data_IF_029027637050
#
_entry.id   IF_029027637050
#
_cell.length_a   1.000
_cell.length_b   1.000
_cell.length_c   1.000
_cell.angle_alpha   90.00
_cell.angle_beta   90.00
_cell.angle_gamma   90.00
#
_symmetry.space_group_name_H-M   'P 1'
#
loop_
_entity.id
_entity.type
_entity.pdbx_description
1 polymer ?
#
# COMPACT_ATOMS: atom_id res chain seq x y z
N UNK A 1 -42.86 -16.17 29.35
CA UNK A 1 -41.51 -16.20 29.15
C UNK A 1 -40.84 -15.33 30.79
N UNK A 2 -39.44 -16.12 31.32
CA UNK A 2 -38.93 -15.90 31.97
C UNK A 2 -38.49 -14.65 32.24
N UNK A 3 -38.57 -13.66 33.35
CA UNK A 3 -37.97 -12.39 33.18
C UNK A 3 -36.17 -12.33 33.05
N UNK A 4 -35.79 -13.52 33.31
CA UNK A 4 -33.88 -14.03 33.01
C UNK A 4 -34.36 -14.15 31.29
N UNK A 5 -34.88 -14.55 30.74
CA UNK A 5 -34.80 -14.58 29.45
C UNK A 5 -35.00 -13.22 28.60
N UNK A 6 -35.92 -12.39 29.06
CA UNK A 6 -36.02 -11.02 28.84
C UNK A 6 -35.03 -10.41 28.54
N UNK A 7 -34.46 -10.44 30.24
CA UNK A 7 -33.26 -9.98 29.74
C UNK A 7 -32.42 -10.19 29.27
N UNK A 8 -31.98 -11.26 29.26
CA UNK A 8 -30.70 -11.97 28.01
C UNK A 8 -31.20 -11.97 26.81
N UNK A 9 -32.21 -11.51 26.16
CA UNK A 9 -32.33 -11.09 25.06
C UNK A 9 -32.18 -9.59 24.77
N UNK A 10 -32.54 -9.13 25.74
CA UNK A 10 -31.92 -7.66 25.37
C UNK A 10 -30.83 -7.02 25.56
N UNK A 11 -29.63 -8.12 26.61
CA UNK A 11 -28.06 -7.93 26.03
C UNK A 11 -27.59 -8.22 25.09
N UNK A 12 -28.13 -9.00 24.03
CA UNK A 12 -27.82 -9.34 22.82
C UNK A 12 -28.00 -8.23 21.89
N UNK A 13 -26.61 -7.63 21.44
CA UNK A 13 -26.46 -6.79 20.31
C UNK A 13 -27.09 -6.89 18.89
N UNK A 14 -27.63 -8.18 18.63
CA UNK A 14 -28.32 -8.89 17.59
C UNK A 14 -29.87 -9.04 17.42
N UNK A 15 -30.21 -8.43 18.87
CA UNK A 15 -31.84 -8.43 18.65
C UNK A 15 -32.23 -6.90 19.44
N UNK A 16 -33.46 -6.79 18.67
CA UNK A 16 -34.14 -5.80 19.24
C UNK A 16 -35.31 -6.03 19.22
N UNK A 17 -35.99 -5.45 20.23
CA UNK A 17 -37.47 -5.38 20.96
C UNK A 17 -38.02 -4.51 19.86
N UNK A 18 -38.96 -4.61 19.23
CA UNK A 18 -40.20 -3.78 18.59
C UNK A 18 -41.56 -4.40 18.70
N UNK A 19 -42.50 -3.71 19.77
CA UNK A 19 -43.95 -4.21 19.64
C UNK A 19 -44.40 -5.05 20.52
N UNK A 20 -43.59 -5.19 21.30
CA UNK A 20 -43.51 -6.90 22.52
C UNK A 20 -43.02 -7.92 21.42
N UNK A 21 -42.55 -8.11 20.36
CA UNK A 21 -41.92 -8.80 19.60
C UNK A 21 -40.21 -8.40 20.05
N UNK A 22 -39.35 -9.66 19.59
CA UNK A 22 -38.40 -9.37 19.00
C UNK A 22 -37.89 -9.92 17.59
N UNK A 23 -36.90 -8.95 17.16
CA UNK A 23 -36.62 -9.13 15.76
C UNK A 23 -35.15 -8.83 15.88
N UNK A 24 -34.47 -9.93 15.08
CA UNK A 24 -33.33 -10.06 14.67
C UNK A 24 -32.34 -8.94 13.78
N UNK A 25 -31.72 -8.49 14.50
CA UNK A 25 -30.65 -7.48 13.67
C UNK A 25 -29.41 -7.89 13.29
N UNK A 26 -29.29 -8.12 12.29
CA UNK A 26 -27.90 -8.75 11.47
C UNK A 26 -27.07 -7.79 11.64
N UNK A 27 -25.57 -8.19 11.15
CA UNK A 27 -24.90 -7.55 11.90
C UNK A 27 -24.48 -6.56 10.69
N UNK A 28 -24.50 -7.08 9.58
CA UNK A 28 -24.50 -6.27 7.87
C UNK A 28 -25.55 -6.40 6.85
N UNK A 29 -26.17 -6.98 7.59
CA UNK A 29 -27.48 -7.08 6.88
C UNK A 29 -28.03 -7.43 5.26
N UNK A 30 -26.94 -8.45 5.16
CA UNK A 30 -26.79 -8.51 3.35
C UNK A 30 -28.02 -9.24 2.97
N UNK A 31 -28.48 -8.15 1.64
CA UNK A 31 -29.48 -8.95 0.83
C UNK A 31 -29.12 -9.20 -0.70
N UNK A 32 -28.52 -9.03 -0.88
CA UNK A 32 -27.69 -8.94 -2.42
C UNK A 32 -26.32 -9.15 -2.63
N UNK A 33 -25.97 -10.18 -3.75
CA UNK A 33 -24.32 -10.06 -3.76
C UNK A 33 -23.55 -8.99 -3.97
N UNK A 34 -23.91 -8.13 -4.70
CA UNK A 34 -23.31 -6.42 -4.81
C UNK A 34 -23.00 -5.91 -3.58
N UNK A 35 -24.07 -6.28 -1.93
CA UNK A 35 -23.44 -6.06 -0.88
C UNK A 35 -22.39 -6.48 0.34
N UNK A 36 -22.88 -7.79 -0.42
CA UNK A 36 -21.54 -9.03 -0.28
C UNK A 36 -20.38 -8.34 -0.14
N UNK A 37 -19.87 -8.06 -1.66
CA UNK A 37 -19.13 -7.69 -1.96
C UNK A 37 -18.34 -6.19 -1.31
N UNK A 38 -18.95 -5.59 -1.08
CA UNK A 38 -18.87 -4.26 -0.83
C UNK A 38 -18.71 -4.74 0.57
N UNK A 39 -19.78 -5.30 1.61
CA UNK A 39 -19.34 -6.01 2.82
C UNK A 39 -17.52 -6.30 2.98
N UNK A 40 -17.07 -7.29 2.01
CA UNK A 40 -16.33 -8.03 1.86
C UNK A 40 -15.16 -6.78 1.65
N UNK A 41 -15.18 -6.19 0.60
CA UNK A 41 -14.30 -4.72 0.31
C UNK A 41 -14.00 -3.85 1.56
N UNK A 42 -15.14 -3.63 1.72
CA UNK A 42 -14.54 -2.74 3.86
C UNK A 42 -14.15 -3.57 4.48
N UNK A 43 -14.25 -4.58 4.80
CA UNK A 43 -13.77 -5.05 6.05
C UNK A 43 -12.38 -5.65 5.69
N UNK A 44 -12.01 -5.59 4.00
CA UNK A 44 -10.22 -6.29 3.66
C UNK A 44 -9.39 -5.42 4.26
N UNK A 45 -9.43 -4.71 4.77
CA UNK A 45 -8.63 -3.20 5.63
C UNK A 45 -8.18 -3.97 6.59
N UNK A 46 -9.45 -5.18 7.46
CA UNK A 46 -9.14 -6.07 8.66
C UNK A 46 -8.81 -7.27 8.55
N UNK A 47 -8.95 -7.91 7.38
CA UNK A 47 -8.58 -9.45 6.78
C UNK A 47 -9.41 -9.88 5.72
N UNK A 48 -9.60 -11.29 6.50
CA UNK A 48 -10.29 -12.03 5.80
C UNK A 48 -11.66 -12.63 6.46
N UNK A 49 -12.91 -13.21 5.85
CA UNK A 49 -13.47 -13.45 6.50
C UNK A 49 -13.99 -14.50 6.60
N UNK A 50 -14.65 -15.49 7.84
CA UNK A 50 -15.37 -16.74 7.60
C UNK A 50 -16.75 -16.38 7.22
N UNK A 51 -17.05 -17.52 5.82
CA UNK A 51 -18.41 -17.80 5.49
C UNK A 51 -19.75 -17.79 6.60
N UNK A 52 -19.17 -18.80 7.33
CA UNK A 52 -19.87 -19.59 8.47
C UNK A 52 -20.65 -18.05 9.33
N UNK A 53 -19.51 -17.25 9.65
CA UNK A 53 -19.94 -16.10 10.47
C UNK A 53 -21.20 -15.10 9.73
N UNK A 54 -20.88 -14.82 8.63
CA UNK A 54 -21.54 -14.25 7.69
C UNK A 54 -22.64 -14.83 7.16
N UNK A 55 -22.69 -16.06 6.99
CA UNK A 55 -23.76 -16.86 6.67
C UNK A 55 -25.01 -16.84 7.54
N UNK A 56 -25.26 -16.34 8.56
CA UNK A 56 -26.46 -15.49 9.48
C UNK A 56 -27.01 -14.59 9.36
N UNK A 57 -26.09 -13.76 8.69
CA UNK A 57 -26.41 -12.26 7.89
C UNK A 57 -26.93 -12.20 6.61
N UNK A 58 -26.88 -13.18 6.26
CA UNK A 58 -27.34 -13.17 4.54
C UNK A 58 -28.50 -13.82 4.42
N UNK A 59 -30.07 -13.29 3.47
CA UNK A 59 -30.87 -13.69 3.30
C UNK A 59 -30.56 -15.20 2.21
N UNK A 60 -29.45 -15.27 1.68
CA UNK A 60 -29.64 -15.88 0.15
C UNK A 60 -28.14 -17.03 0.66
N UNK A 61 -28.67 -17.95 -0.19
CA UNK A 61 -27.45 -19.08 0.10
C UNK A 61 -25.85 -18.34 -0.48
N UNK A 62 -25.00 -18.15 0.84
CA UNK A 62 -23.70 -17.67 0.47
C UNK A 62 -22.78 -18.07 0.00
N UNK A 63 -22.19 -19.79 -0.28
CA UNK A 63 -21.77 -20.59 -0.87
C UNK A 63 -22.08 -20.59 -2.08
N UNK A 64 -22.66 -20.46 -2.78
CA UNK A 64 -23.42 -20.05 -4.45
C UNK A 64 -22.67 -18.32 -4.64
N UNK A 65 -23.15 -17.95 -3.65
CA UNK A 65 -22.87 -16.39 -3.77
C UNK A 65 -21.17 -16.14 -4.08
N UNK A 66 -20.54 -16.84 -3.26
CA UNK A 66 -18.94 -16.50 -3.08
C UNK A 66 -18.33 -18.00 -4.48
N UNK A 67 -18.78 -18.71 -4.19
CA UNK A 67 -18.75 -19.40 -6.15
C UNK A 67 -18.70 -18.76 -7.25
N UNK A 68 -19.73 -17.64 -7.33
CA UNK A 68 -19.74 -17.27 -8.26
C UNK A 68 -18.62 -15.69 -8.56
N UNK A 69 -18.36 -15.28 -6.90
CA UNK A 69 -17.91 -14.33 -7.11
C UNK A 69 -16.13 -14.75 -6.95
N UNK A 70 -16.09 -16.03 -6.65
CA UNK A 70 -14.43 -16.89 -7.09
C UNK A 70 -14.25 -16.63 -8.53
N UNK A 71 -15.05 -17.48 -8.96
CA UNK A 71 -15.25 -17.61 -10.36
C UNK A 71 -15.51 -16.51 -11.28
N UNK A 72 -15.53 -15.00 -10.93
CA UNK A 72 -15.58 -13.86 -11.79
C UNK A 72 -14.28 -12.58 -11.16
N UNK A 73 -13.29 -13.55 -10.02
CA UNK A 73 -12.12 -13.27 -10.05
C UNK A 73 -12.30 -11.90 -8.64
N UNK A 74 -13.38 -11.64 -8.85
CA UNK A 74 -13.88 -10.54 -7.58
C UNK A 74 -13.36 -11.13 -5.92
N UNK A 75 -13.23 -12.30 -5.31
CA UNK A 75 -12.57 -12.47 -4.30
C UNK A 75 -11.46 -13.88 -4.61
N UNK A 76 -10.90 -13.45 -3.36
CA UNK A 76 -9.98 -15.37 -2.99
C UNK A 76 -10.42 -16.08 -2.29
N UNK A 77 -10.88 -16.84 -2.35
CA UNK A 77 -11.15 -18.05 -1.59
C UNK A 77 -9.90 -19.25 -0.77
N UNK A 78 -10.04 -19.03 0.49
CA UNK A 78 -8.94 -20.30 1.00
C UNK A 78 -10.29 -21.11 1.94
N UNK A 79 -9.92 -22.73 1.99
CA UNK A 79 -10.56 -23.49 2.54
C UNK A 79 -9.75 -24.29 3.40
N UNK A 80 -10.15 -24.38 4.13
CA UNK A 80 -9.48 -25.15 5.54
C UNK A 80 -10.57 -26.04 5.65
N UNK A 81 -10.25 -27.91 6.22
CA UNK A 81 -11.36 -28.63 6.45
C UNK A 81 -12.71 -28.21 6.44
N UNK A 82 -13.12 -27.45 7.36
CA UNK A 82 -14.80 -27.23 7.44
C UNK A 82 -14.70 -25.35 7.39
N UNK A 83 -13.81 -24.46 7.07
CA UNK A 83 -14.25 -23.48 6.74
C UNK A 83 -13.69 -22.70 5.86
N UNK A 84 -13.98 -21.84 5.89
CA UNK A 84 -14.01 -21.19 4.42
C UNK A 84 -13.90 -20.28 4.49
N UNK A 85 -12.76 -19.11 4.22
CA UNK A 85 -12.40 -17.80 4.14
C UNK A 85 -12.03 -16.72 3.07
N UNK A 86 -12.97 -15.99 2.91
CA UNK A 86 -12.79 -14.99 1.17
C UNK A 86 -12.22 -13.98 1.74
N UNK A 87 -11.93 -13.61 1.05
CA UNK A 87 -10.62 -12.17 0.86
C UNK A 87 -10.67 -11.47 -0.50
N UNK A 88 -10.70 -10.06 -0.36
CA UNK A 88 -11.48 -9.40 -1.53
C UNK A 88 -9.97 -9.24 -2.31
N UNK A 89 -10.27 -9.57 -3.92
CA UNK A 89 -9.39 -9.39 -4.67
C UNK A 89 -9.17 -8.00 -5.22
N UNK A 90 -8.27 -7.06 -5.01
CA UNK A 90 -7.89 -6.26 -5.20
C UNK A 90 -7.70 -5.54 -7.13
N UNK A 91 -7.10 -6.64 -7.40
CA UNK A 91 -6.38 -7.10 -8.77
C UNK A 91 -7.41 -8.19 -9.47
N UNK A 92 -8.63 -7.31 -9.88
CA UNK A 92 -9.99 -8.64 -10.21
C UNK A 92 -9.33 -9.24 -11.82
N UNK A 93 -8.73 -8.05 -12.66
CA UNK A 93 -7.75 -8.40 -14.42
C UNK A 93 -6.80 -8.82 -14.54
N UNK A 94 -5.90 -9.72 -13.04
CA UNK A 94 -5.01 -10.56 -13.27
C UNK A 94 -5.37 -11.75 -13.88
N UNK A 95 -4.85 -12.12 -14.97
CA UNK A 95 -5.64 -13.78 -15.80
C UNK A 95 -4.53 -14.41 -14.69
N UNK A 96 -4.70 -15.75 -14.77
CA UNK A 96 -3.97 -17.17 -14.65
C UNK A 96 -3.02 -16.83 -15.85
N UNK A 97 -1.65 -17.34 -15.19
CA UNK A 97 -0.29 -17.26 -15.88
C UNK A 97 -0.38 -19.02 -16.36
N UNK A 98 -0.13 -19.01 -17.37
CA UNK A 98 0.43 -20.36 -17.74
C UNK A 98 1.18 -21.24 -16.83
N UNK A 99 0.75 -23.12 -16.50
CA UNK A 99 1.91 -23.40 -15.28
C UNK A 99 2.99 -23.57 -15.67
N UNK A 100 4.21 -23.59 -17.23
CA UNK A 100 4.86 -23.79 -17.80
C UNK A 100 5.93 -22.40 -17.26
N UNK A 101 4.97 -21.00 -17.24
CA UNK A 101 5.76 -19.94 -16.84
C UNK A 101 5.72 -20.05 -15.12
N UNK A 102 5.02 -20.46 -14.36
CA UNK A 102 4.92 -20.33 -13.11
C UNK A 102 6.37 -21.84 -12.31
N UNK A 103 6.20 -22.91 -13.29
CA UNK A 103 7.10 -23.44 -13.27
C UNK A 103 8.80 -22.86 -13.26
N UNK A 104 8.92 -22.36 -14.30
CA UNK A 104 9.69 -21.45 -14.96
C UNK A 104 10.39 -20.42 -14.08
N UNK A 105 9.73 -19.63 -13.20
CA UNK A 105 9.25 -18.94 -12.11
C UNK A 105 10.04 -18.82 -11.07
N UNK A 106 9.17 -20.24 -10.46
CA UNK A 106 10.07 -20.87 -9.23
C UNK A 106 11.46 -21.36 -9.81
N UNK A 107 11.48 -22.11 -10.52
CA UNK A 107 13.13 -22.37 -10.70
C UNK A 107 14.32 -21.34 -11.08
N UNK A 108 14.15 -20.00 -10.88
CA UNK A 108 14.89 -19.25 -10.93
C UNK A 108 15.89 -18.78 -9.10
N UNK A 109 16.66 -19.45 -9.15
CA UNK A 109 17.40 -19.51 -8.49
C UNK A 109 17.94 -18.10 -7.90
N UNK A 110 17.06 -17.49 -7.03
CA UNK A 110 17.92 -15.84 -6.79
C UNK A 110 18.76 -15.92 -5.36
N UNK A 111 19.62 -15.39 -6.17
CA UNK A 111 21.16 -15.20 -4.92
C UNK A 111 20.79 -14.96 -3.34
N UNK A 112 20.91 -15.49 -2.33
CA UNK A 112 20.72 -14.73 -1.16
C UNK A 112 21.14 -13.51 -0.25
N UNK A 113 22.43 -12.54 -1.23
CA UNK A 113 22.71 -11.77 -0.95
C UNK A 113 22.53 -10.62 -1.81
N UNK A 114 21.76 -9.43 -1.65
CA UNK A 114 21.79 -8.49 -2.18
C UNK A 114 22.66 -7.86 -3.12
N UNK A 115 24.29 -7.87 -2.57
CA UNK A 115 25.49 -7.82 -3.52
C UNK A 115 24.87 -8.97 -4.30
N UNK A 116 25.49 -10.16 -4.47
CA UNK A 116 25.27 -11.14 -5.15
C UNK A 116 24.24 -10.71 -6.44
N UNK A 117 22.97 -10.27 -6.34
CA UNK A 117 21.76 -9.70 -7.07
C UNK A 117 22.33 -8.92 -8.22
N UNK A 118 22.79 -7.59 -7.00
CA UNK A 118 23.11 -6.53 -7.64
C UNK A 118 24.39 -6.76 -8.70
N UNK A 119 25.11 -7.41 -8.79
CA UNK A 119 26.27 -8.01 -9.82
C UNK A 119 26.21 -8.74 -10.38
N UNK A 120 25.05 -9.58 -10.38
CA UNK A 120 24.77 -10.28 -11.39
C UNK A 120 23.95 -9.23 -12.20
N UNK A 121 22.95 -8.53 -12.14
CA UNK A 121 22.54 -7.73 -12.65
C UNK A 121 22.96 -6.48 -13.09
N UNK A 122 24.15 -5.97 -12.65
CA UNK A 122 24.98 -5.32 -13.73
C UNK A 122 25.67 -6.20 -14.69
N UNK A 123 26.21 -7.10 -14.39
CA UNK A 123 27.06 -7.80 -15.54
C UNK A 123 25.86 -8.39 -16.70
N UNK A 124 24.45 -8.46 -15.95
CA UNK A 124 23.93 -8.73 -17.76
C UNK A 124 23.41 -7.26 -17.96
N UNK A 125 23.91 -6.26 -17.71
CA UNK A 125 23.57 -4.53 -18.42
C UNK A 125 22.19 -4.24 -17.61
N UNK A 126 21.45 -4.95 -16.69
CA UNK A 126 20.48 -4.14 -15.75
C UNK A 126 21.28 -3.41 -15.10
N UNK A 127 21.67 -2.40 -15.15
CA UNK A 127 22.45 -1.10 -13.80
C UNK A 127 21.55 -0.39 -13.48
N UNK A 128 21.50 -0.82 -11.69
CA UNK A 128 20.71 0.15 -11.56
C UNK A 128 20.77 2.07 -11.68
N UNK A 129 19.41 2.35 -11.71
CA UNK A 129 19.75 3.75 -12.14
C UNK A 129 20.08 4.37 -11.10
N UNK A 130 20.60 4.75 -10.47
CA UNK A 130 21.06 5.75 -9.14
C UNK A 130 20.57 6.51 -10.12
N UNK A 131 19.34 7.23 -9.78
CA UNK A 131 18.99 8.55 -9.79
C UNK A 131 19.98 9.61 -9.81
N UNK A 132 20.38 10.09 -10.86
CA UNK A 132 21.19 10.57 -10.36
C UNK A 132 20.32 12.36 -10.43
N UNK A 133 20.46 12.72 -9.13
CA UNK A 133 19.66 13.73 -9.06
C UNK A 133 20.74 15.05 -9.26
N UNK A 134 20.22 15.11 -10.87
CA UNK A 134 20.53 16.06 -11.48
C UNK A 134 19.54 17.38 -11.46
N UNK A 135 19.16 17.74 -10.03
CA UNK A 135 18.50 19.05 -10.14
C UNK A 135 20.05 19.97 -10.60
N UNK A 136 19.26 20.24 -12.10
CA UNK A 136 20.16 21.53 -12.67
C UNK A 136 20.89 22.23 -11.87
N UNK A 137 22.20 21.96 -11.99
CA UNK A 137 23.34 23.10 -11.45
C UNK A 137 22.77 24.34 -11.78
N UNK A 138 22.55 25.29 -10.81
CA UNK A 138 22.02 26.51 -11.17
C UNK A 138 23.52 27.07 -11.62
N UNK A 139 23.46 27.02 -12.57
CA UNK A 139 24.82 28.17 -13.64
C UNK A 139 24.56 29.39 -12.59
N UNK A 140 25.75 29.16 -11.66
CA UNK A 140 25.92 30.63 -11.24
C UNK A 140 26.12 31.91 -11.61
N UNK A 141 24.97 32.56 -12.08
CA UNK A 141 24.94 34.27 -12.64
C UNK A 141 26.04 35.13 -12.30
N UNK A 142 27.01 34.95 -12.82
CA UNK A 142 28.37 35.49 -12.01
C UNK A 142 27.60 36.97 -12.03
N UNK A 143 27.70 37.27 -10.88
CA UNK A 143 27.23 38.63 -10.46
C UNK A 143 28.54 39.50 -10.94
N UNK A 144 28.40 40.35 -12.03
CA UNK A 144 28.93 41.28 -12.71
C UNK A 144 29.99 42.37 -11.36
N UNK A 145 31.21 41.78 -11.13
CA UNK A 145 31.99 42.59 -10.13
C UNK A 145 31.58 44.16 -10.58
N UNK A 146 31.39 44.77 -9.75
CA UNK A 146 31.67 46.25 -9.92
C UNK A 146 32.46 47.34 -10.20
N UNK A 147 32.68 47.83 -11.01
CA UNK A 147 34.12 48.55 -11.03
C UNK A 147 34.68 49.11 -9.95
N UNK A 148 35.93 48.28 -9.64
CA UNK A 148 36.78 48.72 -8.41
C UNK A 148 37.24 49.99 -8.00
N UNK A 149 36.61 50.83 -8.02
CA UNK A 149 37.44 52.66 -7.99
C UNK A 149 38.65 52.62 -6.95
N UNK A 150 39.83 52.65 -7.90
CA UNK A 150 41.25 52.97 -7.92
C UNK A 150 41.54 53.95 -6.81
N UNK A 151 41.51 53.59 -5.56
CA UNK A 151 41.91 53.97 -4.19
C UNK A 151 43.40 55.13 -4.87
N UNK A 152 43.22 55.96 -5.03
CA UNK A 152 44.65 57.15 -4.86
C UNK A 152 45.14 56.94 -3.66
N UNK A 153 46.59 56.12 -3.42
CA UNK A 153 47.21 56.14 -2.04
C UNK A 153 48.21 57.62 -2.48
N UNK A 154 48.56 57.77 -1.58
CA UNK A 154 49.31 59.09 -1.70
C UNK A 154 51.04 58.34 -1.59
N UNK A 155 51.67 58.42 -2.27
CA UNK A 155 52.95 57.55 -2.33
C UNK A 155 53.86 58.95 -1.48
N UNK A 156 54.16 58.35 -0.46
CA UNK A 156 55.25 59.26 0.50
C UNK A 156 56.65 58.63 0.14
N UNK A 157 57.42 59.53 -0.54
CA UNK A 157 58.82 59.48 -0.83
C UNK A 157 59.74 58.81 0.74
N UNK A 158 59.53 57.78 1.32
CA UNK A 158 60.08 57.31 2.58
C UNK A 158 61.48 56.55 2.38
N UNK A 159 61.84 56.78 1.25
CA UNK A 159 63.25 55.90 0.91
C UNK A 159 63.81 56.57 0.08
N UNK A 160 63.40 58.23 0.01
CA UNK A 160 64.21 59.24 -0.91
C UNK A 160 65.48 60.30 0.15
N UNK A 161 65.21 59.42 1.43
CA UNK A 161 66.12 60.56 2.27
C UNK A 161 67.77 60.39 2.30
N UNK A 162 68.01 59.14 1.92
CA UNK A 162 69.27 58.36 1.81
C UNK A 162 70.65 59.10 0.33
N UNK A 163 69.45 59.94 -0.42
CA UNK A 163 69.80 60.02 -1.74
C UNK A 163 70.10 61.77 -2.13
N UNK A 164 70.04 62.61 -0.50
CA UNK A 164 70.46 63.75 -0.90
C UNK A 164 71.69 64.33 -0.27
N UNK A 165 72.39 63.65 0.32
CA UNK A 165 73.85 64.11 1.03
C UNK A 165 75.28 63.21 -0.04
N UNK A 166 74.98 64.00 -1.03
CA UNK A 166 76.62 64.32 -1.86
C UNK A 166 76.33 65.63 -3.04
#
# INVERSE_FOLDING_TARGET
>A
MTKELVEALMQSNRIRMKDEKFLFEPAYGIRTRDQLLQVVRQLSKEGGFEVTRIANDVLFDINVAVDVAFQSNLVYCITSSKEKVIFYNSKPHLKSVDEMFLEKWNSINVPATDLDLQNELEILGHSSIKETDNRKSTIPTKEKKAPSRKRRTKISNTHLQDLLDL
#
